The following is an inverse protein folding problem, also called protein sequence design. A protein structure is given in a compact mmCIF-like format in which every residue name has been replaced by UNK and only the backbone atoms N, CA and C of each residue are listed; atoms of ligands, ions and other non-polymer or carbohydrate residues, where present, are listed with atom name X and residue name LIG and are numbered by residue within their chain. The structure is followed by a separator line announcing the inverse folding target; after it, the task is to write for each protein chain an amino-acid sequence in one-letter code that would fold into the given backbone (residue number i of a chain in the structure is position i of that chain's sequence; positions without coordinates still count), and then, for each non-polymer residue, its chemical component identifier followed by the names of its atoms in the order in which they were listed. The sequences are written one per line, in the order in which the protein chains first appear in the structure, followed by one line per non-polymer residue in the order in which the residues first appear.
data_IF_253085672340
#
_entry.id   IF_253085672340
#
_cell.length_a   1.000
_cell.length_b   1.000
_cell.length_c   1.000
_cell.angle_alpha   90.00
_cell.angle_beta   90.00
_cell.angle_gamma   90.00
#
_symmetry.space_group_name_H-M   'P 1'
#
loop_
_entity.id
_entity.type
_entity.pdbx_description
1 polymer ?
#
# COMPACT_ATOMS: atom_id res chain seq x y z
N UNK A 1 70.49 -19.34 -52.94
CA UNK A 1 69.13 -19.94 -52.54
C UNK A 1 69.23 -19.22 -50.57
N UNK A 2 69.58 -18.29 -50.34
CA UNK A 2 70.28 -17.34 -48.96
C UNK A 2 69.15 -16.29 -48.96
N UNK A 3 68.43 -15.64 -50.33
CA UNK A 3 67.65 -14.86 -50.08
C UNK A 3 66.13 -14.94 -50.13
N UNK A 4 65.55 -15.91 -50.63
CA UNK A 4 64.41 -16.00 -50.08
C UNK A 4 63.96 -16.80 -48.57
N UNK A 5 64.62 -16.97 -47.52
CA UNK A 5 64.65 -17.46 -46.66
C UNK A 5 64.40 -16.18 -45.74
N UNK A 6 64.68 -14.67 -46.22
CA UNK A 6 64.83 -13.11 -45.79
C UNK A 6 63.91 -13.11 -45.64
N UNK A 7 62.82 -12.98 -47.05
CA UNK A 7 61.61 -12.57 -47.35
C UNK A 7 60.86 -13.26 -46.28
N UNK A 8 60.74 -14.78 -46.25
CA UNK A 8 59.69 -15.91 -45.77
C UNK A 8 59.68 -15.30 -44.03
N UNK A 9 60.75 -15.40 -43.71
CA UNK A 9 60.89 -14.83 -41.99
C UNK A 9 60.32 -13.70 -41.72
N UNK A 10 60.29 -12.21 -42.93
CA UNK A 10 59.52 -11.18 -42.18
C UNK A 10 58.26 -11.04 -43.27
N UNK A 11 57.58 -11.70 -43.58
CA UNK A 11 56.45 -11.82 -43.90
C UNK A 11 55.92 -12.98 -43.11
N UNK A 12 56.36 -13.83 -42.29
CA UNK A 12 55.94 -14.50 -40.98
C UNK A 12 55.88 -13.42 -39.46
N UNK A 13 56.46 -12.68 -39.55
CA UNK A 13 56.87 -11.91 -38.12
C UNK A 13 55.95 -10.58 -38.62
N UNK A 14 55.63 -10.55 -40.02
CA UNK A 14 54.29 -8.80 -40.29
C UNK A 14 53.20 -9.85 -40.27
N UNK A 15 53.11 -11.10 -40.30
CA UNK A 15 51.66 -12.05 -39.89
C UNK A 15 51.59 -12.06 -38.29
N UNK A 16 52.81 -12.60 -37.35
CA UNK A 16 52.37 -12.25 -36.48
C UNK A 16 52.65 -11.35 -35.52
N UNK A 17 52.60 -9.93 -35.82
CA UNK A 17 52.30 -8.87 -35.51
C UNK A 17 50.66 -8.64 -35.86
N UNK A 18 50.41 -8.66 -37.28
CA UNK A 18 48.84 -8.85 -36.84
C UNK A 18 47.70 -9.70 -36.60
N UNK A 19 48.43 -10.73 -36.28
CA UNK A 19 47.83 -11.89 -35.07
C UNK A 19 47.31 -11.37 -33.51
N UNK A 20 48.38 -10.16 -33.14
CA UNK A 20 48.62 -9.82 -32.18
C UNK A 20 47.52 -8.67 -31.80
N UNK A 21 46.95 -8.24 -33.06
CA UNK A 21 45.84 -6.55 -32.74
C UNK A 21 44.44 -7.22 -32.46
N UNK A 22 43.97 -8.83 -32.96
CA UNK A 22 42.85 -8.95 -33.02
C UNK A 22 42.47 -9.41 -31.36
N UNK A 23 43.02 -9.43 -30.19
CA UNK A 23 42.52 -9.82 -29.70
C UNK A 23 42.38 -9.20 -28.50
N UNK A 24 41.51 -8.63 -28.16
CA UNK A 24 40.48 -7.57 -27.50
C UNK A 24 39.36 -7.29 -28.12
N UNK A 25 38.36 -7.58 -28.56
CA UNK A 25 37.31 -7.22 -28.30
C UNK A 25 36.66 -7.51 -26.39
N UNK A 26 37.09 -6.73 -26.01
CA UNK A 26 36.78 -7.23 -24.07
C UNK A 26 35.17 -6.46 -24.27
N UNK A 27 34.49 -7.22 -23.80
CA UNK A 27 33.16 -7.16 -23.23
C UNK A 27 33.53 -5.46 -22.52
N UNK A 28 33.21 -4.17 -22.88
CA UNK A 28 33.75 -3.29 -21.76
C UNK A 28 32.59 -3.94 -20.55
N UNK A 29 32.89 -4.06 -19.12
CA UNK A 29 32.09 -3.73 -17.97
C UNK A 29 31.08 -2.47 -18.43
N UNK A 30 29.86 -3.09 -18.30
CA UNK A 30 28.97 -2.12 -18.41
C UNK A 30 29.21 -1.34 -17.29
N UNK A 31 29.77 -0.41 -16.74
CA UNK A 31 30.45 0.46 -15.69
C UNK A 31 28.70 0.56 -14.42
N UNK A 32 28.16 -0.07 -13.85
CA UNK A 32 27.58 -0.02 -12.52
C UNK A 32 27.69 1.79 -12.43
N UNK A 33 26.67 2.01 -12.67
CA UNK A 33 26.71 3.33 -12.00
C UNK A 33 26.77 3.53 -10.75
N UNK A 34 27.98 3.79 -10.26
CA UNK A 34 28.20 3.47 -8.83
C UNK A 34 28.34 4.91 -7.90
N UNK A 35 27.09 6.10 -9.14
CA UNK A 35 27.06 7.41 -8.33
C UNK A 35 26.40 6.75 -6.91
N UNK A 36 26.99 7.52 -6.28
CA UNK A 36 26.44 7.54 -5.08
C UNK A 36 25.43 8.90 -4.97
N UNK A 37 23.90 9.01 -4.35
CA UNK A 37 23.03 9.76 -5.12
C UNK A 37 23.53 10.93 -3.58
N UNK A 38 23.53 12.02 -4.90
CA UNK A 38 24.16 13.38 -4.19
C UNK A 38 22.48 13.53 -3.94
N UNK A 39 22.28 14.85 -2.96
CA UNK A 39 21.34 15.94 -2.65
C UNK A 39 20.64 15.94 -3.77
N UNK A 40 20.99 16.49 -5.17
CA UNK A 40 20.81 16.90 -6.13
C UNK A 40 20.10 15.92 -7.12
N UNK A 41 20.46 14.87 -7.02
CA UNK A 41 19.45 13.30 -7.93
C UNK A 41 18.52 12.84 -6.94
N UNK A 42 18.20 13.09 -6.31
CA UNK A 42 17.13 12.21 -5.18
C UNK A 42 16.14 12.55 -5.62
N UNK A 43 14.70 11.23 -5.55
CA UNK A 43 13.49 11.71 -6.33
C UNK A 43 13.16 11.95 -4.87
N UNK A 44 12.23 13.84 -4.76
CA UNK A 44 11.55 13.93 -3.37
C UNK A 44 9.83 13.25 -3.41
N UNK A 45 9.64 12.57 -2.67
CA UNK A 45 8.43 11.93 -2.25
C UNK A 45 7.87 12.65 -1.05
N UNK A 46 6.91 13.03 -0.90
CA UNK A 46 6.02 13.84 0.07
C UNK A 46 4.88 12.41 0.11
N UNK A 47 4.53 12.24 1.13
CA UNK A 47 3.97 11.08 2.00
C UNK A 47 3.00 11.38 3.50
N UNK A 48 1.61 11.61 3.21
CA UNK A 48 0.69 11.93 3.60
C UNK A 48 0.03 10.79 4.26
N UNK A 49 0.52 10.23 6.11
CA UNK A 49 0.23 9.25 6.33
C UNK A 49 -1.18 9.84 7.39
N UNK A 50 -2.64 8.95 7.73
CA UNK A 50 -3.28 9.32 7.77
C UNK A 50 -3.13 9.29 10.09
N UNK A 51 -2.80 8.53 10.56
CA UNK A 51 -2.07 8.66 11.63
C UNK A 51 -1.09 7.43 11.88
N UNK A 52 -1.41 7.31 13.70
CA UNK A 52 -0.61 5.84 13.87
C UNK A 52 -1.41 5.60 15.11
N UNK A 53 -2.67 5.05 15.08
CA UNK A 53 -3.80 4.31 15.80
C UNK A 53 -3.45 2.91 15.33
N UNK A 54 -3.25 2.36 14.92
CA UNK A 54 -2.89 0.41 14.88
C UNK A 54 -1.50 -0.10 14.87
N UNK A 55 -1.26 -1.16 15.32
CA UNK A 55 0.06 -2.00 14.72
C UNK A 55 0.52 -1.83 13.83
N UNK A 56 -0.89 -2.23 12.72
CA UNK A 56 -0.30 -2.11 10.78
C UNK A 56 -0.28 -1.16 10.47
N UNK A 57 -1.02 0.18 11.23
CA UNK A 57 -0.67 1.57 10.31
C UNK A 57 0.91 2.10 10.89
N UNK A 58 1.13 1.78 12.43
CA UNK A 58 2.86 1.72 12.46
C UNK A 58 3.45 0.74 11.59
N UNK A 59 3.80 0.05 11.26
CA UNK A 59 4.37 -1.08 10.33
C UNK A 59 4.07 -0.11 8.63
N UNK A 60 3.29 -0.14 8.38
CA UNK A 60 3.22 0.28 7.05
C UNK A 60 4.05 2.06 6.77
N UNK A 61 4.16 3.21 8.18
CA UNK A 61 4.57 3.78 8.34
C UNK A 61 6.30 3.50 8.33
N UNK A 62 6.79 2.37 8.77
CA UNK A 62 7.97 2.16 9.19
C UNK A 62 8.36 2.02 7.99
N UNK A 63 7.99 0.87 7.22
CA UNK A 63 7.82 0.47 5.95
C UNK A 63 8.06 1.21 5.10
N UNK A 64 7.52 2.32 4.91
CA UNK A 64 7.65 3.66 3.93
C UNK A 64 9.12 4.67 4.20
N UNK A 65 9.48 4.53 5.53
CA UNK A 65 10.42 5.25 6.05
C UNK A 65 11.59 4.32 5.92
N UNK A 66 11.84 2.95 5.42
CA UNK A 66 12.86 2.32 5.75
C UNK A 66 13.07 2.56 4.08
N UNK A 67 12.22 1.96 3.32
CA UNK A 67 12.06 2.31 1.74
C UNK A 67 12.56 3.38 1.27
N UNK A 68 12.17 4.75 1.66
CA UNK A 68 12.50 6.00 0.94
C UNK A 68 13.36 6.52 1.58
N UNK A 69 14.47 6.31 1.91
CA UNK A 69 15.75 6.94 2.19
C UNK A 69 16.93 7.32 0.88
N UNK A 70 18.04 8.06 1.72
CA UNK A 70 18.60 8.58 0.56
C UNK A 70 19.71 7.43 -0.25
N UNK A 71 19.84 7.01 0.38
CA UNK A 71 20.69 5.55 0.15
C UNK A 71 20.43 4.78 -0.89
N UNK A 72 18.73 4.80 -0.79
CA UNK A 72 17.82 4.18 -1.93
C UNK A 72 17.64 5.10 -3.09
N UNK A 73 18.02 6.51 -2.77
CA UNK A 73 17.69 7.35 -3.81
C UNK A 73 16.52 8.20 -3.59
N UNK A 74 16.18 8.63 -2.57
CA UNK A 74 14.98 9.31 -2.55
C UNK A 74 15.40 10.84 -1.37
N UNK A 75 14.41 10.96 -1.41
CA UNK A 75 13.88 12.81 -0.28
C UNK A 75 12.87 12.33 0.61
N UNK A 76 11.91 11.77 1.12
CA UNK A 76 11.02 11.73 1.98
C UNK A 76 10.98 12.89 2.46
N UNK A 77 9.59 13.48 2.49
CA UNK A 77 9.04 14.05 3.18
C UNK A 77 7.82 14.14 3.97
N UNK A 78 7.89 13.35 5.16
CA UNK A 78 6.95 12.84 5.82
C UNK A 78 6.31 13.99 6.82
N UNK A 79 4.22 13.58 6.25
CA UNK A 79 3.33 14.48 7.69
C UNK A 79 2.45 12.88 7.76
N UNK A 80 1.97 13.06 8.92
CA UNK A 80 1.00 12.72 9.90
C UNK A 80 -0.06 13.42 9.66
N UNK A 81 -1.19 13.03 9.61
CA UNK A 81 -2.33 13.55 9.59
C UNK A 81 -3.26 13.76 10.75
N UNK A 82 -2.98 12.58 11.51
CA UNK A 82 -3.19 12.48 12.82
C UNK A 82 -5.26 12.40 12.75
N UNK A 83 -5.62 11.48 12.08
CA UNK A 83 -7.09 11.01 11.15
C UNK A 83 -7.69 12.50 11.70
N UNK A 84 -7.10 13.64 10.64
CA UNK A 84 -8.15 14.81 9.99
C UNK A 84 -7.64 15.09 9.15
N UNK A 85 -8.58 14.59 7.81
CA UNK A 85 -8.41 15.17 6.85
C UNK A 85 -8.20 16.54 6.11
N UNK A 86 -8.62 17.55 6.85
CA UNK A 86 -7.90 18.97 6.88
C UNK A 86 -6.28 19.12 7.00
N UNK A 87 -6.00 17.92 8.04
CA UNK A 87 -4.66 18.31 8.71
C UNK A 87 -3.77 17.39 6.62
N UNK A 88 -4.32 16.40 6.62
CA UNK A 88 -3.60 15.58 5.06
C UNK A 88 -3.79 16.46 3.76
N UNK A 89 -5.57 17.17 3.85
CA UNK A 89 -5.13 18.40 2.27
C UNK A 89 -4.18 19.63 2.92
N UNK A 90 -4.01 19.87 4.25
CA UNK A 90 -2.77 20.67 4.19
C UNK A 90 -1.58 20.35 3.78
N UNK A 91 -1.25 19.11 3.93
CA UNK A 91 0.18 18.11 4.02
C UNK A 91 0.13 18.24 1.91
N UNK A 92 -1.06 17.68 1.77
CA UNK A 92 -0.81 17.53 0.33
C UNK A 92 0.03 19.23 -0.47
N UNK A 93 -1.28 19.79 0.00
CA UNK A 93 -0.49 21.50 -0.29
C UNK A 93 0.94 21.70 0.07
N UNK A 94 0.93 21.64 1.10
CA UNK A 94 2.74 21.39 1.42
C UNK A 94 3.39 20.93 0.10
N UNK A 95 3.26 20.00 -0.26
CA UNK A 95 3.83 18.87 -0.88
C UNK A 95 3.79 19.69 -2.23
N UNK A 96 2.69 20.22 -2.57
CA UNK A 96 2.37 20.84 -4.23
C UNK A 96 3.56 22.38 -4.00
N UNK A 97 3.56 23.43 -2.81
CA UNK A 97 4.05 24.33 -2.77
C UNK A 97 5.77 23.81 -2.90
N UNK A 98 6.13 22.48 -1.99
CA UNK A 98 7.41 22.35 -2.75
C UNK A 98 7.77 21.70 -3.81
N UNK A 99 7.13 21.35 -4.38
CA UNK A 99 7.52 21.00 -5.90
C UNK A 99 7.93 19.81 -6.23
N UNK A 100 7.54 18.71 -5.04
CA UNK A 100 7.96 16.96 -4.84
C UNK A 100 7.86 16.32 -6.02
N UNK A 101 8.71 15.41 -6.32
CA UNK A 101 8.45 14.43 -7.70
C UNK A 101 7.13 13.86 -7.55
N UNK A 102 6.81 13.02 -6.59
CA UNK A 102 5.82 12.44 -6.26
C UNK A 102 5.11 13.15 -4.97
N UNK A 103 3.59 12.65 -5.47
CA UNK A 103 2.50 12.21 -3.80
C UNK A 103 2.27 11.27 -3.55
N UNK A 104 2.48 10.58 -2.33
CA UNK A 104 1.92 9.88 -1.61
C UNK A 104 1.02 9.30 -0.99
N UNK A 105 -0.67 9.28 -0.64
CA UNK A 105 -1.08 9.04 0.73
C UNK A 105 -2.09 7.95 0.45
N UNK A 106 -2.16 7.96 2.02
CA UNK A 106 -3.71 7.21 2.41
C UNK A 106 -4.71 7.91 2.74
N UNK A 107 -5.73 7.69 2.12
CA UNK A 107 -6.76 8.63 2.39
C UNK A 107 -7.63 8.43 3.80
N UNK A 108 -7.79 9.10 4.63
CA UNK A 108 -8.47 8.95 5.82
C UNK A 108 -10.10 8.67 5.77
N UNK A 109 -11.00 9.49 4.71
CA UNK A 109 -11.72 8.59 3.86
C UNK A 109 -12.16 8.94 2.56
N UNK A 110 -13.21 8.63 1.88
CA UNK A 110 -13.03 8.51 0.34
C UNK A 110 -13.40 9.51 -0.22
N UNK A 111 -14.34 10.77 0.15
CA UNK A 111 -14.67 11.83 -0.48
C UNK A 111 -13.53 13.26 0.05
N UNK A 112 -14.08 14.15 -0.68
CA UNK A 112 -13.27 15.38 -0.57
C UNK A 112 -11.99 15.61 -0.79
N UNK A 113 -11.41 14.79 -2.04
CA UNK A 113 -10.04 15.22 -2.24
C UNK A 113 -10.09 15.78 -4.08
N UNK A 114 -10.97 15.99 -4.88
CA UNK A 114 -10.96 16.47 -5.86
C UNK A 114 -10.41 17.76 -6.16
N UNK A 115 -10.37 18.85 -5.33
CA UNK A 115 -9.91 20.40 -5.49
C UNK A 115 -8.93 20.11 -4.87
N UNK A 116 -8.01 19.43 -3.96
CA UNK A 116 -6.77 19.51 -3.44
C UNK A 116 -5.49 18.29 -4.67
N UNK A 117 -6.32 17.01 -5.32
CA UNK A 117 -6.27 16.48 -6.32
C UNK A 117 -6.04 16.92 -8.20
N UNK A 118 -6.79 18.30 -8.21
CA UNK A 118 -6.79 19.23 -9.09
C UNK A 118 -5.61 20.07 -9.25
N UNK A 119 -5.08 20.79 -7.87
CA UNK A 119 -4.02 21.76 -7.41
C UNK A 119 -2.81 20.72 -7.85
N UNK A 120 -2.58 19.19 -7.57
CA UNK A 120 -1.53 18.25 -7.88
C UNK A 120 -1.31 18.18 -9.20
N UNK A 121 -2.34 17.80 -9.92
CA UNK A 121 -2.80 17.86 -11.71
C UNK A 121 -1.83 18.73 -12.34
N UNK A 122 -2.24 20.22 -11.96
CA UNK A 122 -2.01 21.23 -12.75
C UNK A 122 -0.47 22.16 -11.96
N UNK A 123 -0.09 21.43 -11.12
CA UNK A 123 1.43 20.92 -10.77
C UNK A 123 1.96 20.29 -11.42
N UNK A 124 1.62 19.42 -12.24
CA UNK A 124 2.21 18.42 -12.47
C UNK A 124 2.77 17.11 -11.85
N UNK A 125 2.26 17.24 -10.67
CA UNK A 125 2.98 16.47 -9.93
C UNK A 125 2.28 15.15 -9.50
N UNK A 126 2.51 13.65 -9.84
CA UNK A 126 1.86 12.25 -9.94
C UNK A 126 1.32 12.59 -8.29
N UNK A 127 0.25 11.11 -8.05
CA UNK A 127 -0.29 11.27 -6.81
C UNK A 127 -0.51 9.88 -6.75
N UNK A 128 0.20 9.11 -6.24
CA UNK A 128 0.00 7.43 -5.86
C UNK A 128 -1.48 7.23 -4.55
N UNK A 129 -1.83 6.65 -4.60
CA UNK A 129 -3.05 6.22 -3.35
C UNK A 129 -2.63 5.17 -2.50
N UNK A 130 -2.30 5.01 -1.72
CA UNK A 130 -1.67 3.58 -0.75
C UNK A 130 -3.01 3.30 0.14
N UNK A 131 -2.68 1.55 0.09
CA UNK A 131 -3.99 1.21 1.29
C UNK A 131 -5.19 1.72 0.29
N UNK A 132 -5.93 2.92 1.27
CA UNK A 132 -7.24 2.74 1.17
C UNK A 132 -7.35 3.81 -0.55
N UNK A 133 -8.61 3.49 -1.20
CA UNK A 133 -9.08 4.43 -2.50
C UNK A 133 -9.67 5.28 -1.66
N UNK A 134 -10.30 6.12 -2.96
CA UNK A 134 -10.57 7.86 -2.77
C UNK A 134 -12.36 7.62 -3.61
N UNK A 135 -13.13 8.28 -3.98
CA UNK A 135 -14.05 8.34 -4.73
C UNK A 135 -14.37 9.85 -4.90
N UNK A 136 -13.90 9.84 -6.44
CA UNK A 136 -13.37 11.15 -7.49
C UNK A 136 -14.04 11.10 -8.73
N UNK A 137 -14.43 11.70 -9.28
CA UNK A 137 -15.59 11.43 -10.53
C UNK A 137 -14.90 11.28 -11.73
N UNK A 138 -13.17 11.92 -11.58
CA UNK A 138 -11.81 11.77 -12.57
C UNK A 138 -11.06 11.07 -12.00
N UNK A 139 -10.70 9.70 -12.20
CA UNK A 139 -9.84 8.83 -11.59
C UNK A 139 -8.41 8.68 -12.24
N UNK A 140 -8.62 10.32 -13.56
CA UNK A 140 -7.40 10.87 -13.75
C UNK A 140 -6.52 11.60 -12.90
N UNK A 141 -7.56 11.90 -11.73
CA UNK A 141 -6.45 12.63 -10.61
C UNK A 141 -5.82 12.25 -9.81
N UNK A 142 -5.73 10.59 -9.68
CA UNK A 142 -4.18 9.90 -9.08
C UNK A 142 -3.77 9.04 -10.32
N UNK A 143 -2.34 8.59 -10.46
CA UNK A 143 -1.49 8.15 -11.35
C UNK A 143 -1.94 6.78 -10.58
N UNK A 144 -2.26 6.36 -9.79
CA UNK A 144 -1.96 4.94 -9.28
C UNK A 144 -2.34 4.74 -8.10
N UNK A 145 -3.15 2.92 -7.91
CA UNK A 145 -3.40 2.94 -6.43
C UNK A 145 -2.80 1.72 -6.07
N UNK A 146 -2.41 1.41 -4.98
CA UNK A 146 -1.65 0.26 -4.65
C UNK A 146 -2.50 0.10 -2.98
N UNK A 147 -3.32 -1.22 -2.94
CA UNK A 147 -3.92 -1.37 -1.92
C UNK A 147 -4.46 -2.76 -2.27
N UNK A 148 -5.48 -3.15 -0.85
CA UNK A 148 -6.11 -4.84 -0.79
C UNK A 148 -7.41 -4.59 -1.15
N UNK A 149 -8.11 -5.86 -2.57
CA UNK A 149 -9.39 -5.88 -2.21
C UNK A 149 -10.23 -5.63 -0.84
N UNK A 150 -10.30 -5.04 -0.50
CA UNK A 150 -11.59 -4.86 0.93
C UNK A 150 -12.76 -5.72 0.35
N UNK A 151 -13.58 -5.98 -0.49
CA UNK A 151 -14.31 -6.33 -0.64
C UNK A 151 -14.08 -8.29 -0.50
N UNK A 152 -13.26 -8.59 -1.15
CA UNK A 152 -12.82 -10.30 -1.09
C UNK A 152 -12.48 -10.29 -0.04
N UNK A 153 -11.65 -9.02 1.19
CA UNK A 153 -11.09 -9.74 2.37
C UNK A 153 -12.80 -9.92 3.19
N UNK A 154 -13.79 -9.20 2.85
CA UNK A 154 -14.51 -9.34 3.99
C UNK A 154 -15.41 -10.67 3.39
N UNK A 155 -15.36 -10.69 2.08
CA UNK A 155 -16.07 -12.20 1.41
C UNK A 155 -15.48 -13.37 1.99
N UNK A 156 -14.02 -12.86 2.20
CA UNK A 156 -12.90 -14.39 2.88
C UNK A 156 -12.93 -14.47 4.09
N UNK A 157 -13.46 -13.39 5.07
CA UNK A 157 -13.73 -13.42 6.35
C UNK A 157 -15.38 -14.20 6.60
N UNK A 158 -16.11 -14.19 5.84
CA UNK A 158 -17.78 -14.30 5.88
C UNK A 158 -16.90 -16.02 5.41
N UNK A 159 -16.90 -16.29 4.35
CA UNK A 159 -16.57 -18.11 3.53
C UNK A 159 -15.62 -18.68 5.02
N UNK A 160 -14.81 -17.98 5.39
CA UNK A 160 -13.81 -18.92 6.97
C UNK A 160 -14.90 -19.34 7.81
N UNK A 161 -16.06 -18.41 8.07
CA UNK A 161 -17.14 -18.05 9.07
C UNK A 161 -18.26 -19.50 8.53
N UNK A 162 -18.07 -19.53 7.26
CA UNK A 162 -19.27 -20.75 6.83
C UNK A 162 -18.79 -22.30 7.32
N UNK A 163 -17.25 -22.09 6.74
CA UNK A 163 -16.33 -23.09 6.92
C UNK A 163 -16.35 -24.10 8.23
N UNK A 164 -15.89 -22.85 9.33
CA UNK A 164 -15.97 -23.08 10.57
C UNK A 164 -17.09 -23.79 11.06
N UNK A 165 -18.06 -23.04 10.71
CA UNK A 165 -19.41 -23.32 11.19
C UNK A 165 -19.87 -24.33 11.01
N UNK A 166 -19.36 -24.89 9.67
CA UNK A 166 -19.80 -26.55 9.41
C UNK A 166 -19.39 -27.54 10.01
N UNK A 167 -18.53 -27.61 11.13
CA UNK A 167 -17.86 -28.41 12.37
C UNK A 167 -18.59 -28.23 13.38
N UNK A 168 -19.61 -27.45 13.85
CA UNK A 168 -19.60 -26.72 14.99
C UNK A 168 -21.12 -26.83 15.57
N UNK A 169 -22.00 -26.79 16.63
CA UNK A 169 -23.09 -27.18 17.46
C UNK A 169 -24.05 -26.24 16.48
N UNK A 170 -23.89 -25.16 15.93
CA UNK A 170 -24.25 -23.73 15.41
C UNK A 170 -24.87 -24.46 13.87
N UNK A 171 -24.94 -25.86 12.97
CA UNK A 171 -25.51 -26.05 11.72
C UNK A 171 -26.85 -25.73 11.61
N UNK A 172 -27.84 -26.04 12.72
CA UNK A 172 -29.27 -25.54 12.30
C UNK A 172 -29.61 -24.21 13.34
N UNK A 173 -28.69 -24.05 14.29
CA UNK A 173 -29.33 -22.93 15.07
C UNK A 173 -29.33 -21.71 14.77
N UNK A 174 -29.86 -20.64 15.12
CA UNK A 174 -29.23 -18.96 14.48
C UNK A 174 -28.00 -18.99 15.29
N UNK A 175 -27.36 -18.07 14.26
CA UNK A 175 -26.29 -17.58 14.53
C UNK A 175 -26.04 -16.43 15.36
N UNK A 176 -26.18 -15.55 16.30
CA UNK A 176 -25.92 -14.19 16.57
C UNK A 176 -24.43 -13.33 16.27
N UNK A 177 -24.54 -12.46 14.84
CA UNK A 177 -23.35 -12.06 15.11
C UNK A 177 -23.57 -10.54 14.99
N UNK A 178 -22.22 -9.91 15.71
CA UNK A 178 -22.20 -8.61 15.83
C UNK A 178 -20.62 -7.99 15.05
N UNK A 179 -20.22 -6.99 14.35
CA UNK A 179 -19.30 -6.63 13.59
C UNK A 179 -19.05 -5.30 14.39
N UNK A 180 -17.54 -5.67 14.58
CA UNK A 180 -17.07 -4.37 14.60
C UNK A 180 -16.76 -3.71 13.45
N UNK A 181 -16.65 -2.35 12.90
CA UNK A 181 -16.65 -2.15 11.99
C UNK A 181 -15.27 -0.70 11.79
N UNK A 182 -14.28 -0.60 11.29
CA UNK A 182 -13.49 0.29 11.16
C UNK A 182 -14.06 1.66 11.18
N UNK A 183 -12.98 2.78 10.45
CA UNK A 183 -13.15 3.93 10.65
C UNK A 183 -14.44 4.04 9.36
N UNK A 184 -15.43 5.05 10.14
CA UNK A 184 -16.67 5.12 9.14
C UNK A 184 -16.14 6.24 7.92
N UNK A 185 -16.90 6.16 7.06
CA UNK A 185 -16.36 6.37 5.94
C UNK A 185 -15.27 5.95 5.15
N UNK A 186 -14.32 5.07 5.28
CA UNK A 186 -13.36 4.41 4.13
C UNK A 186 -13.57 3.23 3.51
N UNK A 187 -13.17 3.25 2.58
CA UNK A 187 -12.76 2.39 1.45
C UNK A 187 -12.76 0.50 2.66
N UNK A 188 -11.98 0.58 3.20
CA UNK A 188 -11.64 -0.22 4.12
C UNK A 188 -12.99 -0.97 5.04
N UNK A 189 -13.77 0.15 5.51
CA UNK A 189 -14.70 -0.36 6.18
C UNK A 189 -15.86 -0.73 5.34
N UNK A 190 -16.73 -0.19 4.39
CA UNK A 190 -17.38 -0.35 3.44
C UNK A 190 -17.20 -1.51 2.16
N UNK A 191 -15.93 -1.82 2.26
CA UNK A 191 -15.96 -2.96 1.28
C UNK A 191 -15.57 -4.33 2.32
N UNK A 192 -15.03 -4.05 3.55
CA UNK A 192 -15.22 -5.49 4.53
C UNK A 192 -16.38 -5.68 4.39
N UNK A 193 -17.49 -4.81 5.11
CA UNK A 193 -18.48 -4.95 5.10
C UNK A 193 -19.46 -5.32 4.11
N UNK A 194 -19.43 -4.87 2.86
CA UNK A 194 -20.14 -4.93 1.95
C UNK A 194 -19.85 -6.47 1.52
N UNK A 195 -18.36 -6.86 1.43
CA UNK A 195 -17.75 -8.98 1.59
C UNK A 195 -18.46 -9.52 2.08
N UNK A 196 -18.53 -8.95 3.29
CA UNK A 196 -19.24 -10.38 4.55
C UNK A 196 -20.42 -10.38 4.42
N UNK A 197 -21.35 -9.22 4.15
CA UNK A 197 -22.96 -9.21 4.14
C UNK A 197 -23.14 -9.73 2.63
N UNK A 198 -22.29 -9.81 1.69
CA UNK A 198 -22.60 -11.02 0.42
C UNK A 198 -22.59 -12.53 0.76
N UNK A 199 -22.06 -13.01 1.47
CA UNK A 199 -21.92 -14.41 1.95
C UNK A 199 -22.66 -14.44 3.16
N UNK A 200 -23.03 -13.47 4.03
CA UNK A 200 -24.29 -13.57 5.33
C UNK A 200 -25.22 -13.68 4.31
N UNK A 201 -25.91 -13.00 3.63
CA UNK A 201 -26.86 -13.12 3.37
C UNK A 201 -27.11 -14.45 2.62
N UNK A 202 -26.77 -15.93 2.70
CA UNK A 202 -26.39 -16.64 1.62
C UNK A 202 -27.45 -17.86 3.05
N UNK A 203 -26.98 -17.42 3.65
CA UNK A 203 -27.45 -17.88 5.54
C UNK A 203 -28.28 -17.66 6.14
N UNK A 204 -29.92 -18.43 6.18
CA UNK A 204 -31.38 -18.21 6.38
C UNK A 204 -30.60 -17.36 8.46
N UNK A 205 -30.13 -18.65 8.88
CA UNK A 205 -29.96 -18.85 10.13
C UNK A 205 -28.96 -17.51 10.80
N UNK A 206 -28.13 -17.02 9.84
CA UNK A 206 -27.33 -15.98 10.20
C UNK A 206 -27.98 -14.71 10.53
N UNK A 207 -27.85 -13.96 11.41
CA UNK A 207 -28.42 -12.83 12.44
C UNK A 207 -27.14 -11.82 12.44
N UNK A 208 -27.21 -10.68 11.71
CA UNK A 208 -26.03 -9.96 12.04
C UNK A 208 -27.15 -9.05 13.26
N UNK A 209 -26.79 -8.67 14.31
CA UNK A 209 -27.55 -8.01 15.51
C UNK A 209 -27.39 -6.54 15.45
N UNK A 210 -25.84 -6.52 14.96
CA UNK A 210 -25.48 -5.20 14.98
C UNK A 210 -24.29 -4.48 14.55
N UNK A 211 -24.12 -3.78 13.31
CA UNK A 211 -22.73 -3.27 12.84
C UNK A 211 -22.71 -1.89 13.86
N UNK A 212 -21.00 -1.92 14.17
CA UNK A 212 -20.25 -0.45 14.93
C UNK A 212 -19.12 -0.09 14.55
N UNK A 213 -18.95 1.19 14.00
CA UNK A 213 -18.12 1.52 14.47
C UNK A 213 -16.93 1.73 15.43
N UNK A 214 -15.67 1.02 15.39
CA UNK A 214 -14.41 1.22 16.54
C UNK A 214 -13.25 1.72 15.69
N UNK A 215 -13.37 2.58 14.78
CA UNK A 215 -12.18 3.40 14.47
C UNK A 215 -10.90 2.50 14.30
N UNK A 216 -10.79 1.25 13.84
CA UNK A 216 -9.67 0.88 13.70
C UNK A 216 -8.33 0.85 15.24
N UNK A 217 -9.37 0.90 16.07
CA UNK A 217 -8.84 1.37 17.29
C UNK A 217 -8.97 0.14 18.82
N UNK A 218 -7.83 -0.38 19.14
CA UNK A 218 -8.45 -0.86 20.41
C UNK A 218 -9.03 -0.27 21.15
N UNK A 219 -8.88 1.14 22.10
CA UNK A 219 -9.79 1.23 22.81
C UNK A 219 -11.44 1.93 22.72
N UNK A 220 -11.56 2.01 21.40
CA UNK A 220 -12.63 2.00 20.86
C UNK A 220 -13.74 0.43 20.54
N UNK A 221 -12.51 -0.28 19.88
CA UNK A 221 -12.78 -1.67 20.05
C UNK A 221 -13.44 -2.48 20.89
N UNK A 222 -13.15 -1.89 22.44
CA UNK A 222 -13.11 -2.38 23.73
C UNK A 222 -14.66 -1.60 24.54
N UNK A 223 -14.77 -0.47 24.24
CA UNK A 223 -15.75 0.59 24.34
C UNK A 223 -16.92 -0.10 23.77
N UNK A 224 -17.09 -0.58 22.39
CA UNK A 224 -18.47 -0.65 21.67
C UNK A 224 -18.23 -2.21 21.81
N UNK A 225 -17.29 -2.96 22.05
CA UNK A 225 -17.82 -4.61 22.49
C UNK A 225 -18.34 -4.76 23.87
N UNK A 226 -17.91 -3.64 24.82
CA UNK A 226 -18.53 -3.60 26.48
C UNK A 226 -20.35 -3.92 26.34
N UNK A 227 -20.47 -2.42 24.88
CA UNK A 227 -21.80 -2.32 24.92
C UNK A 227 -22.58 -2.87 24.44
N UNK A 228 -22.00 -3.81 23.29
CA UNK A 228 -22.80 -4.98 22.82
C UNK A 228 -23.20 -6.00 23.50
N UNK A 229 -22.30 -6.23 24.46
CA UNK A 229 -22.50 -7.54 25.37
C UNK A 229 -22.83 -7.11 26.27
N UNK A 230 -23.62 -5.57 26.80
CA UNK A 230 -24.60 -4.91 27.75
C UNK A 230 -25.83 -5.26 26.99
N UNK A 231 -26.03 -4.84 25.56
CA UNK A 231 -27.25 -4.75 24.86
C UNK A 231 -27.80 -6.56 24.39
N UNK A 232 -26.94 -7.18 24.08
CA UNK A 232 -27.42 -8.13 23.67
C UNK A 232 -27.07 -9.55 24.85
N UNK A 233 -28.09 -10.35 24.82
CA UNK A 233 -28.05 -11.53 26.10
C UNK A 233 -26.79 -12.34 25.33
N UNK A 234 -26.76 -12.85 23.81
CA UNK A 234 -26.54 -13.92 23.52
C UNK A 234 -25.73 -13.66 21.79
N UNK A 235 -24.44 -13.31 21.73
CA UNK A 235 -23.48 -13.19 20.91
C UNK A 235 -22.76 -14.53 20.46
N UNK A 236 -22.66 -14.85 19.36
CA UNK A 236 -22.16 -16.27 19.22
C UNK A 236 -20.85 -15.97 18.21
N UNK A 237 -20.87 -14.72 17.69
CA UNK A 237 -19.75 -14.45 16.46
C UNK A 237 -19.66 -13.05 17.08
N UNK A 238 -18.07 -12.62 17.23
CA UNK A 238 -17.56 -11.39 17.19
C UNK A 238 -17.19 -11.28 15.77
N UNK A 239 -17.33 -10.67 14.49
CA UNK A 239 -16.52 -10.24 13.52
C UNK A 239 -15.97 -8.87 13.39
N UNK A 240 -14.72 -8.84 13.60
CA UNK A 240 -13.62 -7.71 13.68
C UNK A 240 -13.05 -7.18 12.47
N UNK A 241 -13.10 -5.42 11.68
CA UNK A 241 -12.46 -5.35 10.16
C UNK A 241 -10.60 -5.51 10.80
N UNK A 242 -9.95 -5.57 11.60
CA UNK A 242 -9.23 -5.54 11.73
C UNK A 242 -8.30 -5.97 13.57
N UNK A 243 -7.62 -6.92 13.96
CA UNK A 243 -7.01 -7.37 14.71
C UNK A 243 -7.09 -6.28 16.03
N UNK A 244 -6.59 -5.45 15.79
CA UNK A 244 -6.44 -3.84 16.90
C UNK A 244 -7.93 -3.80 17.81
N UNK A 245 -8.99 -4.04 17.29
CA UNK A 245 -10.34 -3.62 17.43
C UNK A 245 -10.54 -4.98 18.08
N UNK A 246 -9.78 -6.47 18.55
CA UNK A 246 -9.82 -7.57 19.33
C UNK A 246 -9.26 -7.73 20.37
N UNK A 247 -8.13 -6.98 20.60
CA UNK A 247 -6.69 -7.41 21.39
C UNK A 247 -7.15 -6.30 22.65
#
# INVERSE_FOLDING_TARGET
MKRKNKIFRKVIIVLAVLALLTGCAGQEPEAEDTRTPTDDNLIVVGVSQEGSESVWRTANTRSVKETLTKENGYFLIFKNARQKQENQIKALRSFISQRVDYIVFSPIVEDGWDTVLREAREAEIPVILMDRKINVKDESLYTAWVGSDFVEEGRNAGKWLEDYLKGQRFNDDQVNIVVLQGTAGTTAMFGRTQGFEEIAAKHENWNILEQTNADFTTAKGEEEMRRLLNTYPEIDVLVSQNDDMTF
#
